data_IF_465712862472
#
_entry.id   IF_465712862472
#
_cell.length_a   1.000
_cell.length_b   1.000
_cell.length_c   1.000
_cell.angle_alpha   90.00
_cell.angle_beta   90.00
_cell.angle_gamma   90.00
#
_symmetry.space_group_name_H-M   'P 1'
#
loop_
_entity.id
_entity.type
_entity.pdbx_description
1 polymer ?
#
# COMPACT_ATOMS: atom_id res chain seq x y z
N UNK A 1 -3.12 7.31 -11.25
CA UNK A 1 -2.92 6.19 -10.68
C UNK A 1 -3.94 5.41 -10.41
N UNK A 2 -4.25 4.48 -10.22
CA UNK A 2 -5.68 3.43 -9.89
C UNK A 2 -6.23 4.09 -8.95
N UNK A 3 -7.64 3.86 -8.89
CA UNK A 3 -8.57 3.93 -7.57
C UNK A 3 -8.34 3.50 -6.60
N UNK A 4 -8.37 1.82 -6.53
CA UNK A 4 -8.59 0.69 -6.31
C UNK A 4 -7.42 -0.03 -6.46
N UNK A 5 -6.56 -0.75 -5.53
CA UNK A 5 -5.78 -1.71 -5.24
C UNK A 5 -5.79 -2.74 -4.53
N UNK A 6 -5.52 -3.87 -5.01
CA UNK A 6 -5.25 -5.15 -4.33
C UNK A 6 -3.96 -5.17 -3.82
N UNK A 7 -3.61 -5.55 -3.08
CA UNK A 7 -2.16 -6.22 -2.23
C UNK A 7 -2.26 -7.22 -1.01
N UNK A 8 -0.83 -7.89 -1.20
CA UNK A 8 -1.01 -8.88 -0.16
C UNK A 8 0.20 -8.41 0.70
N UNK A 9 -0.64 -8.77 2.18
CA UNK A 9 0.38 -8.19 3.02
C UNK A 9 1.29 -9.11 3.41
N UNK A 10 2.37 -8.96 4.50
CA UNK A 10 3.43 -10.29 4.57
C UNK A 10 2.47 -11.06 5.45
N UNK A 11 1.42 -11.17 6.05
CA UNK A 11 0.89 -12.03 7.04
C UNK A 11 -0.12 -12.85 6.04
N UNK A 12 0.17 -13.08 4.94
CA UNK A 12 -0.62 -13.28 4.02
C UNK A 12 -2.09 -13.22 3.47
N UNK A 13 -2.10 -11.94 4.60
CA UNK A 13 -3.93 -11.42 4.05
C UNK A 13 -4.44 -10.08 2.97
N UNK A 14 -5.06 -10.38 1.98
CA UNK A 14 -5.36 -9.74 1.19
C UNK A 14 -6.31 -8.36 1.42
N UNK A 15 -5.24 -7.17 0.50
CA UNK A 15 -6.01 -5.98 1.09
C UNK A 15 -6.27 -5.33 0.22
N UNK A 16 -7.73 -4.92 0.14
CA UNK A 16 -8.08 -3.95 -1.14
C UNK A 16 -8.32 -2.78 -0.49
N UNK A 17 -7.50 -1.67 -1.04
CA UNK A 17 -6.78 -0.34 -0.80
C UNK A 17 -7.56 0.87 -1.89
N UNK A 18 -8.46 1.63 -1.15
CA UNK A 18 -8.95 2.80 -1.97
C UNK A 18 -7.64 3.50 -2.26
N UNK A 19 -6.93 3.98 -3.29
CA UNK A 19 -5.77 5.02 -2.73
C UNK A 19 -5.69 6.09 -2.66
N UNK A 20 -7.06 7.00 -2.76
CA UNK A 20 -7.58 8.15 -1.81
C UNK A 20 -7.06 8.17 -0.55
N UNK A 21 -7.25 7.38 -0.17
CA UNK A 21 -6.94 6.73 1.76
C UNK A 21 -5.43 6.79 2.05
N UNK A 22 -3.98 6.96 0.83
CA UNK A 22 -3.04 6.33 1.37
C UNK A 22 -2.67 7.89 1.77
N UNK A 23 -1.94 8.08 2.94
CA UNK A 23 -1.43 9.56 3.24
C UNK A 23 0.19 9.47 3.10
N UNK A 24 0.82 8.35 3.05
CA UNK A 24 2.21 7.92 2.80
C UNK A 24 2.90 6.42 2.85
N UNK A 25 3.76 6.13 2.24
CA UNK A 25 4.13 4.83 1.91
C UNK A 25 5.57 4.99 2.69
N UNK A 26 6.12 4.36 3.67
CA UNK A 26 7.18 4.29 3.68
C UNK A 26 8.23 3.01 2.81
N UNK A 27 9.49 3.67 2.45
CA UNK A 27 10.04 2.47 1.92
C UNK A 27 10.90 2.04 2.65
N UNK A 28 11.31 0.33 2.54
CA UNK A 28 12.21 -0.09 3.58
C UNK A 28 12.72 -1.24 2.94
N UNK A 29 14.30 -1.68 3.04
CA UNK A 29 14.56 -2.87 1.99
C UNK A 29 13.99 -4.17 2.30
N UNK A 30 12.85 -4.13 3.09
CA UNK A 30 12.43 -5.62 3.30
C UNK A 30 10.79 -5.10 2.35
N UNK A 31 10.80 -4.07 2.06
CA UNK A 31 9.10 -3.86 1.10
C UNK A 31 8.99 -2.42 1.37
N UNK A 32 7.90 -2.40 1.32
CA UNK A 32 7.17 -0.83 1.57
C UNK A 32 5.71 -1.13 2.44
N UNK A 33 6.04 -0.20 3.53
CA UNK A 33 4.64 -0.14 4.30
C UNK A 33 3.69 1.20 3.94
N UNK A 34 2.26 0.23 3.50
CA UNK A 34 1.70 1.82 3.05
C UNK A 34 0.74 2.02 4.36
N UNK A 35 0.68 3.74 4.54
CA UNK A 35 -0.19 3.67 5.78
C UNK A 35 -1.55 4.76 5.14
N UNK A 36 -3.00 4.23 5.55
CA UNK A 36 -3.62 4.67 4.90
C UNK A 36 -4.21 5.31 6.14
N UNK A 37 -5.27 6.02 5.89
CA UNK A 37 -6.60 6.58 7.13
C UNK A 37 -7.76 6.09 6.52
N UNK A 38 -8.16 5.39 7.67
CA UNK A 38 -9.31 5.08 7.67
C UNK A 38 -10.19 5.33 8.82
N UNK A 39 -11.51 6.14 8.56
CA UNK A 39 -12.20 6.55 9.98
C UNK A 39 -11.64 7.08 11.25
N UNK A 40 -10.58 7.68 10.30
CA UNK A 40 -10.15 8.87 11.45
C UNK A 40 -8.53 8.20 11.89
N UNK A 41 -8.33 6.88 11.96
CA UNK A 41 -7.39 5.67 12.18
C UNK A 41 -6.23 5.63 11.17
N UNK A 42 -4.99 6.16 11.70
CA UNK A 42 -3.66 5.58 10.84
C UNK A 42 -3.40 3.80 10.93
N UNK A 43 -3.85 3.57 9.83
CA UNK A 43 -3.59 1.85 9.76
C UNK A 43 -2.11 1.22 8.51
N UNK A 44 -1.16 0.87 9.32
CA UNK A 44 -0.21 0.70 8.18
C UNK A 44 -0.48 -0.99 7.96
N UNK A 45 -0.07 -1.23 6.32
CA UNK A 45 -0.01 -2.13 5.51
C UNK A 45 0.99 -2.66 5.48
N UNK A 46 1.84 -3.32 5.73
CA UNK A 46 3.14 -4.00 5.54
C UNK A 46 3.38 -4.93 4.21
N UNK A 47 4.11 -4.84 3.27
CA UNK A 47 3.77 -5.63 2.33
C UNK A 47 5.60 -5.84 1.95
N UNK A 48 5.65 -7.30 0.64
CA UNK A 48 6.66 -7.58 0.45
C UNK A 48 7.15 -6.56 -1.07
N UNK A 49 6.01 -5.62 -1.47
CA UNK A 49 6.24 -5.27 -2.67
C UNK A 49 7.96 -4.05 -2.55
N UNK A 50 8.26 -4.50 -3.42
CA UNK A 50 9.59 -3.28 -3.80
C UNK A 50 8.66 -1.70 -4.20
N UNK A 51 9.13 -1.26 -4.16
CA UNK A 51 8.77 0.32 -4.55
C UNK A 51 8.50 0.72 -5.81
N UNK A 52 9.40 -0.01 -6.64
CA UNK A 52 9.29 -0.54 -8.50
C UNK A 52 7.70 -1.41 -8.66
N UNK A 53 7.48 -2.16 -7.76
CA UNK A 53 6.49 -3.43 -7.64
C UNK A 53 5.26 -2.42 -7.43
N UNK A 54 5.24 -1.73 -6.82
CA UNK A 54 4.20 -0.69 -6.11
C UNK A 54 3.76 0.23 -6.71
N UNK A 55 4.90 0.91 -7.65
CA UNK A 55 4.46 1.97 -8.72
C UNK A 55 3.94 1.00 -10.03
N UNK A 56 4.36 0.21 -10.24
CA UNK A 56 3.46 -0.60 -11.01
C UNK A 56 2.20 -1.11 -11.52
N UNK A 57 2.00 -1.11 -9.61
CA UNK A 57 0.39 -1.38 -9.28
C UNK A 57 -0.86 -0.80 -9.12
N UNK A 58 0.01 0.40 -8.25
CA UNK A 58 -0.87 2.00 -7.99
C UNK A 58 -0.90 2.75 -9.83
N UNK A 59 -0.44 2.40 -10.80
CA UNK A 59 0.33 2.64 -12.51
C UNK A 59 0.20 4.72 -11.71
N UNK A 60 1.44 4.50 -11.12
CA UNK A 60 1.88 6.15 -10.81
C UNK A 60 2.75 6.43 -12.02
N UNK A 61 2.43 7.59 -12.28
CA UNK A 61 3.17 8.06 -13.80
C UNK A 61 3.80 9.01 -13.36
#
# INVERSE_FOLDING_TARGET
>A
MKEVITINALDHSTCTIFTKHITYIEHSPRGCVIHINAGGQNVAITTGFKWSDLVNTLEIK
#
